data_IF_156381710250
#
_entry.id   IF_156381710250
#
_cell.length_a   1.000
_cell.length_b   1.000
_cell.length_c   1.000
_cell.angle_alpha   90.00
_cell.angle_beta   90.00
_cell.angle_gamma   90.00
#
_symmetry.space_group_name_H-M   'P 1'
#
loop_
_entity.id
_entity.type
_entity.pdbx_description
1 polymer ?
#
# COMPACT_ATOMS: atom_id res chain seq x y z
N UNK A 1 -6.23 -20.04 3.79
CA UNK A 1 -6.14 -18.41 3.56
C UNK A 1 -5.14 -17.89 3.83
N UNK A 2 -5.05 -16.96 2.66
CA UNK A 2 -4.01 -15.55 2.33
C UNK A 2 -3.95 -14.63 3.30
N UNK A 3 -3.06 -13.88 3.40
CA UNK A 3 -2.30 -12.42 4.43
C UNK A 3 -1.69 -12.02 3.57
N UNK A 4 -1.60 -10.45 3.60
CA UNK A 4 -0.70 -9.71 2.80
C UNK A 4 -1.04 -9.73 1.46
N UNK A 5 -2.35 -9.46 0.86
CA UNK A 5 -3.11 -9.19 -0.06
C UNK A 5 -2.86 -7.72 -0.54
N UNK A 6 -2.84 -7.00 -1.38
CA UNK A 6 -2.76 -5.75 -2.25
C UNK A 6 -3.86 -5.96 -2.76
N UNK A 7 -4.75 -4.95 -2.50
CA UNK A 7 -6.22 -4.36 -2.89
C UNK A 7 -5.86 -3.75 -4.43
N UNK A 8 -6.83 -3.35 -4.92
CA UNK A 8 -7.42 -3.07 -5.82
C UNK A 8 -8.80 -2.70 -6.33
N UNK A 9 -9.36 -2.04 -6.72
CA UNK A 9 -11.21 -1.37 -7.08
C UNK A 9 -11.04 -1.06 -8.30
N UNK A 10 -12.07 -1.25 -9.14
CA UNK A 10 -12.65 -0.62 -10.32
C UNK A 10 -13.90 0.28 -9.94
N UNK A 11 -15.30 0.53 -10.81
CA UNK A 11 -16.29 1.20 -10.99
C UNK A 11 -17.23 -0.46 -10.53
N UNK A 12 -16.84 -2.04 -11.20
CA UNK A 12 -17.44 -2.80 -11.15
C UNK A 12 -16.74 -3.82 -10.17
N UNK A 13 -15.46 -3.75 -10.25
CA UNK A 13 -15.03 -4.75 -9.69
C UNK A 13 -13.91 -4.92 -8.59
N UNK A 14 -13.88 -5.70 -7.56
CA UNK A 14 -12.99 -5.86 -6.75
C UNK A 14 -11.54 -6.82 -7.03
N UNK A 15 -10.68 -6.30 -6.55
CA UNK A 15 -9.32 -7.02 -7.08
C UNK A 15 -8.69 -7.64 -5.62
N UNK A 16 -7.64 -8.57 -5.37
CA UNK A 16 -7.33 -9.04 -4.68
C UNK A 16 -6.05 -9.61 -5.36
N UNK A 17 -4.69 -9.01 -4.78
CA UNK A 17 -3.56 -9.46 -6.03
C UNK A 17 -2.34 -10.25 -4.64
N UNK A 18 -1.51 -11.42 -4.92
CA UNK A 18 -0.43 -11.75 -4.55
C UNK A 18 -1.12 -12.43 -2.84
N UNK A 19 -0.21 -12.00 -2.03
CA UNK A 19 -0.25 -13.43 -0.92
C UNK A 19 0.30 -14.09 -0.07
N UNK A 20 0.36 -14.87 1.00
CA UNK A 20 1.39 -15.93 1.06
C UNK A 20 0.98 -17.10 1.11
N UNK A 21 -0.07 -17.59 0.66
CA UNK A 21 -0.61 -18.42 0.46
C UNK A 21 -0.70 -19.30 -0.82
N UNK A 22 -1.10 -18.51 -2.06
CA UNK A 22 -0.69 -18.49 -3.04
C UNK A 22 -0.43 -16.79 -3.98
N UNK A 23 1.23 -16.54 -3.61
CA UNK A 23 2.13 -15.45 -4.27
C UNK A 23 1.55 -15.56 -5.49
N UNK A 24 1.37 -14.65 -6.42
CA UNK A 24 1.19 -14.31 -7.74
C UNK A 24 -0.34 -14.35 -8.42
N UNK A 25 -1.38 -14.64 -8.00
CA UNK A 25 -2.62 -14.71 -8.33
C UNK A 25 -3.07 -13.51 -8.27
N UNK A 26 -4.09 -12.68 -9.44
CA UNK A 26 -4.78 -11.89 -9.46
C UNK A 26 -6.32 -11.92 -8.92
N UNK A 27 -7.46 -12.43 -8.47
CA UNK A 27 -8.64 -12.23 -7.97
C UNK A 27 -9.41 -11.14 -8.28
N UNK A 28 -10.27 -11.60 -9.18
CA UNK A 28 -11.94 -10.34 -9.12
C UNK A 28 -12.97 -10.60 -8.94
N UNK A 29 -13.73 -10.59 -8.21
CA UNK A 29 -15.12 -10.19 -7.86
C UNK A 29 -15.78 -9.44 -8.34
N UNK A 30 -17.15 -9.37 -8.20
CA UNK A 30 -18.16 -8.27 -8.63
C UNK A 30 -18.66 -7.61 -7.62
N UNK A 31 -18.59 -6.14 -7.91
CA UNK A 31 -19.69 -5.49 -6.69
C UNK A 31 -21.03 -5.69 -7.04
N UNK A 32 -21.68 -6.18 -8.02
CA UNK A 32 -22.94 -5.73 -8.63
C UNK A 32 -23.84 -7.12 -8.87
N UNK A 33 -22.56 -8.33 -8.32
CA UNK A 33 -23.46 -9.80 -8.37
C UNK A 33 -22.78 -10.58 -7.37
N UNK A 34 -23.78 -11.16 -6.69
CA UNK A 34 -22.45 -12.05 -5.57
C UNK A 34 -22.36 -13.28 -6.41
N UNK A 35 -21.09 -13.81 -5.78
CA UNK A 35 -20.22 -15.04 -6.03
C UNK A 35 -18.95 -14.91 -5.86
N UNK A 36 -18.33 -15.88 -5.99
CA UNK A 36 -16.92 -16.25 -6.26
C UNK A 36 -15.74 -15.93 -6.47
N UNK A 37 -14.57 -15.03 -6.35
CA UNK A 37 -13.93 -14.65 -6.74
C UNK A 37 -13.49 -15.72 -8.02
N UNK A 38 -13.14 -14.77 -8.61
CA UNK A 38 -11.81 -15.79 -9.90
C UNK A 38 -10.84 -15.37 -10.11
N UNK A 39 -10.02 -16.18 -10.55
CA UNK A 39 -8.46 -15.86 -11.10
C UNK A 39 -7.90 -15.11 -12.43
N UNK A 40 -7.83 -14.49 -12.67
CA UNK A 40 -7.49 -13.39 -13.80
C UNK A 40 -6.48 -13.32 -14.64
N UNK A 41 -5.82 -13.83 -13.58
CA UNK A 41 -4.10 -13.38 -13.86
C UNK A 41 -3.02 -13.95 -12.64
N UNK A 42 -1.78 -13.77 -13.42
CA UNK A 42 -0.62 -13.85 -12.23
C UNK A 42 0.15 -12.55 -11.86
N UNK A 43 0.35 -11.97 -10.91
CA UNK A 43 2.01 -11.05 -10.76
C UNK A 43 2.74 -11.60 -11.22
N UNK A 44 4.02 -10.75 -11.38
CA UNK A 44 5.45 -11.62 -11.74
C UNK A 44 5.57 -11.83 -10.85
N UNK A 45 6.96 -12.82 -11.15
CA UNK A 45 7.28 -13.75 -10.15
C UNK A 45 7.29 -13.53 -8.29
N UNK A 46 5.99 -13.95 -7.98
CA UNK A 46 5.57 -13.95 -6.39
C UNK A 46 5.89 -12.71 -5.64
N UNK A 47 5.13 -11.63 -5.48
CA UNK A 47 5.43 -11.59 -4.34
C UNK A 47 4.45 -11.96 -2.95
N UNK A 48 5.40 -12.58 -2.67
CA UNK A 48 5.17 -13.44 -1.89
C UNK A 48 4.10 -12.88 -0.21
N UNK A 49 3.73 -11.75 -0.34
CA UNK A 49 3.08 -10.92 0.65
C UNK A 49 4.16 -9.60 0.87
N UNK A 50 3.66 -8.95 1.79
CA UNK A 50 3.88 -7.56 2.20
C UNK A 50 4.09 -6.69 0.81
N UNK A 51 3.19 -6.66 0.26
CA UNK A 51 3.46 -5.43 -0.70
C UNK A 51 1.96 -4.45 -0.42
N UNK A 52 1.53 -3.75 -1.17
CA UNK A 52 1.50 -2.42 -1.59
C UNK A 52 0.37 -2.28 -2.75
N UNK A 53 -1.02 -1.72 -2.59
CA UNK A 53 -2.08 -1.59 -3.84
C UNK A 53 -2.35 -0.43 -4.01
N UNK A 54 -2.41 -0.32 -5.01
CA UNK A 54 -3.05 1.19 -5.37
C UNK A 54 -3.95 1.05 -6.92
N UNK A 55 -4.66 1.93 -7.39
CA UNK A 55 -5.11 1.67 -8.10
C UNK A 55 -5.72 3.08 -9.20
N UNK A 56 -5.44 3.14 -10.90
CA UNK A 56 -6.03 4.29 -11.38
C UNK A 56 -6.98 3.74 -11.72
N UNK A 57 -7.88 4.41 -12.47
CA UNK A 57 -9.71 4.06 -12.73
C UNK A 57 -9.65 3.00 -14.24
N UNK A 58 -8.29 2.69 -14.53
CA UNK A 58 -8.04 1.19 -15.83
C UNK A 58 -7.23 0.81 -15.26
N UNK A 59 -6.31 0.49 -14.25
CA UNK A 59 -5.38 -0.59 -13.49
C UNK A 59 -5.03 -0.67 -12.27
N UNK A 60 -5.18 -1.93 -12.06
CA UNK A 60 -4.77 -1.92 -10.74
C UNK A 60 -2.89 -2.03 -10.37
N UNK A 61 -2.17 -1.51 -9.75
CA UNK A 61 -0.74 -1.54 -9.43
C UNK A 61 -0.51 -2.45 -8.31
N UNK A 62 0.58 -3.16 -7.92
CA UNK A 62 1.00 -3.41 -6.99
C UNK A 62 2.81 -3.23 -6.54
N UNK A 63 3.07 -2.82 -5.61
CA UNK A 63 4.52 -2.64 -5.36
C UNK A 63 5.51 -3.28 -4.25
N UNK A 64 6.44 -3.12 -4.80
CA UNK A 64 7.41 -3.97 -2.95
C UNK A 64 7.21 -5.56 -3.34
N UNK A 65 7.52 -5.91 -1.58
CA UNK A 65 6.86 -7.22 -1.45
C UNK A 65 8.49 -8.28 -1.92
N UNK A 66 7.97 -9.66 -1.56
CA UNK A 66 9.41 -10.55 -1.36
C UNK A 66 8.78 -11.58 -2.36
N UNK A 67 9.67 -11.66 -3.36
CA UNK A 67 10.78 -11.68 -3.57
C UNK A 67 11.08 -10.54 -4.71
N UNK A 68 10.12 -9.82 -5.49
CA UNK A 68 10.43 -8.50 -5.95
C UNK A 68 10.87 -7.63 -5.81
N UNK A 69 10.93 -7.09 -4.47
CA UNK A 69 12.00 -6.31 -3.91
C UNK A 69 11.39 -4.78 -4.65
N UNK A 70 11.65 -4.03 -5.09
CA UNK A 70 10.84 -2.82 -5.44
C UNK A 70 10.01 -2.54 -6.91
N UNK A 71 9.84 -3.72 -7.45
CA UNK A 71 9.14 -3.92 -8.46
C UNK A 71 7.75 -3.06 -8.49
N UNK A 72 7.52 -2.10 -9.45
CA UNK A 72 6.05 -1.73 -9.63
C UNK A 72 5.48 -2.66 -10.73
N UNK A 73 4.52 -3.43 -10.74
CA UNK A 73 3.69 -4.13 -11.22
C UNK A 73 1.92 -3.90 -11.76
N UNK A 74 1.87 -3.57 -12.71
CA UNK A 74 0.46 -3.42 -13.15
C UNK A 74 -0.23 -4.19 -13.95
N UNK A 75 -1.58 -4.42 -13.48
CA UNK A 75 -2.23 -5.18 -14.05
C UNK A 75 -3.38 -4.68 -14.64
N UNK A 76 -4.52 -4.91 -15.76
CA UNK A 76 -5.44 -3.92 -16.59
C UNK A 76 -7.10 -4.62 -15.87
N UNK A 77 -7.98 -3.81 -15.49
CA UNK A 77 -9.61 -3.63 -15.07
C UNK A 77 -10.19 -3.79 -16.22
N UNK A 78 -9.86 -3.61 -17.81
CA UNK A 78 -10.48 -3.89 -18.53
C UNK A 78 -10.38 -5.47 -19.57
N UNK A 79 -9.16 -5.78 -19.35
CA UNK A 79 -8.52 -7.02 -20.17
C UNK A 79 -8.19 -7.94 -18.78
N UNK A 80 -8.63 -9.02 -18.60
CA UNK A 80 -7.57 -10.07 -17.99
C UNK A 80 -6.77 -10.22 -18.44
N UNK A 81 -5.47 -10.86 -17.12
CA UNK A 81 -4.11 -11.34 -18.03
C UNK A 81 -3.09 -10.72 -16.90
N UNK A 82 -1.99 -11.44 -17.16
CA UNK A 82 -1.15 -11.01 -15.81
C UNK A 82 -0.65 -9.89 -15.79
N UNK A 83 -0.09 -9.44 -14.61
CA UNK A 83 0.85 -7.96 -14.92
C UNK A 83 1.66 -8.18 -15.44
N UNK A 84 1.84 -6.73 -15.82
CA UNK A 84 3.48 -6.26 -15.91
C UNK A 84 4.66 -5.60 -14.99
N UNK A 85 5.30 -5.70 -15.39
CA UNK A 85 6.65 -4.60 -15.20
C UNK A 85 6.73 -3.42 -15.80
N UNK A 86 6.04 -2.28 -14.71
CA UNK A 86 6.15 -0.85 -15.58
C UNK A 86 7.24 0.28 -14.56
N UNK A 87 7.91 -0.48 -13.90
CA UNK A 87 9.37 0.17 -13.05
C UNK A 87 9.69 0.16 -11.73
N UNK A 88 10.37 0.36 -11.00
CA UNK A 88 10.66 0.00 -9.80
C UNK A 88 10.79 1.86 -8.86
N UNK A 89 10.47 1.31 -7.94
CA UNK A 89 10.36 1.98 -6.68
C UNK A 89 11.96 2.75 -6.44
N UNK A 90 12.41 3.79 -5.72
CA UNK A 90 13.62 3.93 -5.57
C UNK A 90 14.34 3.11 -4.76
N UNK A 91 14.04 2.78 -4.26
CA UNK A 91 14.47 1.56 -3.12
C UNK A 91 15.25 0.04 -3.84
N UNK A 92 16.34 -0.13 -3.65
CA UNK A 92 16.61 -1.60 -3.73
C UNK A 92 16.56 -2.68 -2.23
N UNK A 93 15.62 -3.37 -2.62
CA UNK A 93 15.66 -4.12 -1.53
C UNK A 93 13.78 -4.58 -0.84
N UNK A 94 14.02 -5.87 -0.26
CA UNK A 94 12.23 -6.06 0.15
C UNK A 94 11.66 -4.82 1.22
N UNK A 95 11.20 -4.02 0.07
CA UNK A 95 10.00 -3.20 0.84
C UNK A 95 8.88 -3.64 1.87
N UNK A 96 8.94 -3.52 2.93
CA UNK A 96 8.46 -4.95 3.56
C UNK A 96 6.91 -3.89 4.23
N UNK A 97 6.05 -4.09 4.53
CA UNK A 97 4.95 -3.52 4.87
C UNK A 97 4.73 -2.08 4.61
N UNK A 98 4.85 -1.66 3.51
CA UNK A 98 4.82 -0.09 3.04
C UNK A 98 3.42 0.21 3.04
N UNK A 99 2.82 1.59 3.52
CA UNK A 99 1.65 2.32 3.25
C UNK A 99 1.03 2.71 1.99
N UNK A 100 0.37 2.62 0.95
CA UNK A 100 -0.22 2.68 -0.48
C UNK A 100 -1.47 4.00 -0.37
N UNK A 101 -0.64 4.72 -0.94
CA UNK A 101 -2.03 5.89 -1.45
C UNK A 101 -1.67 6.17 -2.65
N UNK A 102 -2.61 6.66 -3.34
CA UNK A 102 -3.12 7.43 -4.82
C UNK A 102 -4.08 8.49 -5.18
N UNK A 103 -3.61 9.17 -5.94
CA UNK A 103 -4.57 10.18 -6.67
C UNK A 103 -4.72 10.01 -7.69
N UNK A 104 -5.62 10.72 -8.72
CA UNK A 104 -6.46 10.53 -9.87
C UNK A 104 -5.35 10.21 -10.98
N UNK A 105 -3.67 10.61 -10.77
CA UNK A 105 -3.08 10.33 -11.65
C UNK A 105 -1.67 9.99 -11.51
N UNK A 106 -1.80 9.59 -9.68
CA UNK A 106 -0.14 9.22 -9.37
C UNK A 106 -0.66 7.72 -8.44
N UNK A 107 0.19 7.04 -8.29
CA UNK A 107 0.15 6.11 -6.94
C UNK A 107 1.91 6.44 -5.93
N UNK A 108 1.59 5.66 -5.07
CA UNK A 108 2.45 6.55 -4.11
C UNK A 108 2.19 5.35 -3.41
N UNK A 109 4.20 5.10 -2.31
CA UNK A 109 4.56 4.11 -1.66
C UNK A 109 5.12 4.89 -0.68
N UNK A 110 4.55 4.91 0.38
CA UNK A 110 5.11 5.28 2.18
C UNK A 110 5.76 4.52 3.13
N UNK A 111 6.70 4.71 3.57
CA UNK A 111 7.60 3.99 4.99
C UNK A 111 7.74 2.88 4.05
N UNK A 112 7.33 1.57 5.27
CA UNK A 112 7.99 0.82 4.91
C UNK A 112 9.54 0.11 5.62
N UNK A 113 9.53 -1.22 4.92
CA UNK A 113 11.00 -1.90 5.84
C UNK A 113 12.05 -2.73 5.48
N UNK A 114 12.85 -2.90 5.21
CA UNK A 114 14.14 -3.66 4.44
C UNK A 114 14.02 -5.08 5.44
N UNK A 115 13.96 -6.14 4.95
CA UNK A 115 13.99 -7.92 5.40
C UNK A 115 15.59 -8.21 5.22
N UNK A 116 16.14 -8.90 5.78
CA UNK A 116 15.99 -9.14 7.18
C UNK A 116 15.29 -8.09 8.10
N UNK A 117 14.70 -7.46 9.16
CA UNK A 117 14.30 -6.54 9.65
C UNK A 117 15.50 -6.27 10.56
N UNK A 118 16.35 -5.16 10.57
CA UNK A 118 17.20 -5.01 11.37
C UNK A 118 16.52 -3.78 12.34
N UNK A 119 17.24 -4.09 13.65
CA UNK A 119 16.63 -2.59 14.60
C UNK A 119 17.37 -1.74 13.95
N UNK A 120 16.15 -0.50 13.86
CA UNK A 120 16.23 1.06 13.35
C UNK A 120 15.83 1.11 12.21
N UNK A 121 15.47 -0.22 11.25
CA UNK A 121 15.66 0.51 9.52
C UNK A 121 14.10 0.20 8.95
N UNK A 122 13.22 1.44 9.80
CA UNK A 122 12.30 1.83 8.92
C UNK A 122 12.59 2.80 8.15
N UNK A 123 11.80 3.15 6.74
CA UNK A 123 11.74 3.94 5.92
C UNK A 123 10.71 5.11 6.13
N UNK A 124 11.22 6.24 5.64
CA UNK A 124 10.28 7.74 5.88
C UNK A 124 10.01 8.09 4.33
N UNK A 125 10.57 7.82 3.31
CA UNK A 125 10.44 8.15 1.97
C UNK A 125 9.00 8.26 1.23
N UNK A 126 8.76 8.88 0.69
CA UNK A 126 7.60 9.17 0.06
C UNK A 126 7.82 8.53 -1.74
N UNK A 127 7.80 7.74 -2.24
CA UNK A 127 7.58 7.01 -3.73
C UNK A 127 6.59 7.53 -4.49
N UNK A 128 6.74 8.45 -5.97
CA UNK A 128 5.59 8.29 -6.48
C UNK A 128 5.97 7.90 -8.20
N UNK A 129 4.92 7.77 -8.47
CA UNK A 129 5.10 7.53 -9.64
C UNK A 129 3.88 7.48 -10.79
N UNK A 130 3.58 7.74 -12.46
CA UNK A 130 3.13 8.57 -12.76
C UNK A 130 1.75 7.40 -13.87
N UNK A 131 0.50 6.85 -13.33
CA UNK A 131 -0.03 6.55 -14.09
C UNK A 131 -0.42 6.49 -15.57
N UNK A 132 -0.10 7.66 -15.91
CA UNK A 132 -0.13 8.04 -17.32
C UNK A 132 0.73 7.37 -18.33
N UNK A 133 1.75 7.16 -17.86
CA UNK A 133 3.09 7.04 -18.37
C UNK A 133 4.19 5.62 -17.60
N UNK A 134 4.49 4.72 -18.27
CA UNK A 134 5.52 3.42 -17.30
C UNK A 134 6.63 4.23 -16.70
N UNK A 135 7.68 3.66 -15.75
CA UNK A 135 8.20 4.27 -15.62
C UNK A 135 8.87 4.08 -14.09
N UNK A 136 10.09 4.51 -13.45
CA UNK A 136 10.10 4.18 -12.00
C UNK A 136 9.88 5.31 -11.51
N UNK A 137 9.56 5.07 -10.03
CA UNK A 137 9.16 6.04 -9.20
C UNK A 137 9.99 7.04 -9.02
N UNK A 138 9.66 8.12 -8.13
CA UNK A 138 10.71 9.49 -7.83
C UNK A 138 10.10 9.60 -6.00
N UNK A 139 11.09 9.43 -5.28
CA UNK A 139 11.19 10.32 -3.92
C UNK A 139 10.94 11.12 -3.99
N UNK A 140 9.85 11.92 -3.21
CA UNK A 140 9.45 13.31 -3.00
C UNK A 140 9.22 13.98 -2.12
N UNK A 141 10.08 13.20 -0.57
CA UNK A 141 9.84 13.66 0.34
C UNK A 141 9.59 12.54 1.09
N UNK A 142 9.67 13.30 2.45
CA UNK A 142 9.68 12.35 3.41
C UNK A 142 8.52 12.30 4.60
N UNK A 143 8.03 11.12 5.44
CA UNK A 143 7.07 10.90 6.69
C UNK A 143 7.90 11.82 7.95
N UNK A 144 7.23 12.12 8.53
CA UNK A 144 7.65 12.52 9.78
C UNK A 144 8.46 11.76 10.64
N UNK A 145 8.41 10.34 10.35
CA UNK A 145 8.82 9.21 11.31
C UNK A 145 9.08 8.14 10.49
N UNK A 146 9.97 7.41 10.47
CA UNK A 146 10.25 5.98 9.71
C UNK A 146 9.24 5.15 10.22
N UNK A 147 8.34 4.88 9.51
CA UNK A 147 7.47 3.81 9.89
C UNK A 147 7.17 2.39 8.88
N UNK A 148 6.70 1.25 9.41
CA UNK A 148 6.09 -0.28 8.49
C UNK A 148 5.00 -0.49 8.90
N UNK A 149 4.23 -1.16 8.61
CA UNK A 149 2.71 -1.87 8.53
C UNK A 149 2.24 -0.73 9.05
N UNK A 150 1.87 0.56 8.18
CA UNK A 150 0.98 1.70 8.87
C UNK A 150 -0.26 1.20 7.74
N UNK A 151 -0.89 1.97 8.29
CA UNK A 151 -2.09 2.02 7.16
C UNK A 151 -2.29 3.47 6.32
N UNK A 152 -2.69 3.51 5.25
CA UNK A 152 -2.95 4.75 4.42
C UNK A 152 -4.42 4.73 4.05
N UNK A 153 -4.94 6.16 3.97
CA UNK A 153 -6.33 6.84 3.68
C UNK A 153 -5.75 7.97 2.89
N UNK A 154 -6.71 7.96 1.67
CA UNK A 154 -6.87 9.35 0.44
C UNK A 154 -7.94 10.37 1.02
N UNK A 155 -7.95 11.42 0.56
CA UNK A 155 -8.98 12.52 0.11
C UNK A 155 -8.54 12.66 -1.47
N UNK A 156 -9.00 13.46 -1.97
CA UNK A 156 -8.57 14.20 -3.14
C UNK A 156 -7.58 14.72 -3.59
N UNK A 157 -7.24 15.48 -2.40
CA UNK A 157 -5.76 16.25 -2.43
C UNK A 157 -4.62 16.04 -1.70
N UNK A 158 -5.02 14.71 -0.66
CA UNK A 158 -3.92 14.78 0.14
C UNK A 158 -3.37 12.87 0.41
N UNK A 159 -2.77 12.23 0.53
CA UNK A 159 -2.40 10.89 1.02
C UNK A 159 -2.18 11.24 2.37
N UNK A 160 -2.70 10.37 3.07
CA UNK A 160 -2.40 10.27 4.88
C UNK A 160 -2.19 8.79 5.20
N UNK A 161 -1.06 8.61 6.10
CA UNK A 161 -0.27 7.15 6.72
C UNK A 161 -0.29 7.37 8.39
N UNK A 162 -1.02 6.49 8.77
CA UNK A 162 -0.96 6.80 10.17
C UNK A 162 -1.20 5.28 10.56
N UNK A 163 -0.52 5.71 12.23
CA UNK A 163 0.31 4.44 13.01
C UNK A 163 1.18 3.92 12.34
N UNK A 164 1.58 2.33 12.09
CA UNK A 164 2.75 1.28 12.05
C UNK A 164 3.73 1.02 13.23
N UNK A 165 4.54 0.75 12.96
CA UNK A 165 6.13 0.18 13.62
C UNK A 165 6.90 1.50 13.19
N UNK A 166 7.25 1.55 14.45
CA UNK A 166 8.91 2.40 14.60
C UNK A 166 10.03 2.16 15.39
N UNK A 167 11.28 2.45 14.31
CA UNK A 167 12.66 1.40 15.72
C UNK A 167 12.62 1.99 16.95
N UNK A 168 12.05 3.12 17.31
CA UNK A 168 12.46 3.78 18.49
C UNK A 168 10.89 3.55 19.16
N UNK A 169 10.14 3.40 19.14
CA UNK A 169 8.44 3.30 19.82
C UNK A 169 8.10 2.49 19.91
N UNK A 170 8.52 1.41 19.08
CA UNK A 170 7.60 -0.07 18.41
C UNK A 170 6.18 0.23 18.09
N UNK A 171 5.17 0.79 18.28
CA UNK A 171 4.02 1.29 17.75
C UNK A 171 4.13 2.53 17.90
N UNK A 172 3.21 3.05 16.27
CA UNK A 172 3.15 4.84 16.36
C UNK A 172 1.65 5.02 16.09
N UNK A 173 1.61 6.43 16.57
CA UNK A 173 -0.05 6.63 16.59
C UNK A 173 -0.08 7.70 16.01
N UNK A 174 0.88 8.23 15.24
CA UNK A 174 0.82 9.74 14.19
C UNK A 174 0.28 9.37 12.78
N UNK A 175 -0.55 10.62 12.76
CA UNK A 175 -1.08 10.71 11.44
C UNK A 175 -0.02 11.77 10.40
N UNK A 176 0.23 11.28 9.44
CA UNK A 176 0.84 11.94 8.66
C UNK A 176 0.53 12.69 7.33
N UNK A 177 0.24 13.40 6.71
CA UNK A 177 -0.50 13.90 5.97
C UNK A 177 0.89 14.52 4.74
N UNK A 178 0.55 14.53 3.30
CA UNK A 178 1.26 14.88 1.84
C UNK A 178 0.55 15.57 0.94
N UNK A 179 0.90 16.24 0.47
CA UNK A 179 0.21 16.84 -0.68
C UNK A 179 0.30 16.06 -2.04
N UNK A 180 -1.15 15.85 -3.40
CA UNK A 180 -0.92 15.12 -4.20
C UNK A 180 -0.80 16.10 -5.06
N UNK A 181 -0.69 17.63 -4.83
CA UNK A 181 -0.42 18.74 -5.67
C UNK A 181 1.08 19.68 -6.01
N UNK A 182 1.72 18.80 -4.59
CA UNK A 182 2.95 19.57 -4.31
C UNK A 182 3.66 18.43 -3.83
N UNK A 183 5.26 17.95 -4.63
CA UNK A 183 5.95 17.71 -4.00
C UNK A 183 6.83 17.70 -2.88
N UNK A 184 6.84 17.11 -1.64
CA UNK A 184 7.60 17.81 -0.50
C UNK A 184 7.14 16.89 0.71
N UNK A 185 7.79 17.00 2.05
CA UNK A 185 7.47 16.20 3.03
C UNK A 185 6.24 16.22 3.42
N UNK A 186 5.74 15.24 4.45
CA UNK A 186 4.68 15.06 5.32
C UNK A 186 4.50 16.18 6.40
N UNK A 187 3.34 16.22 7.00
CA UNK A 187 3.25 17.07 8.12
C UNK A 187 2.70 16.07 9.06
N UNK A 188 2.88 15.91 10.56
CA UNK A 188 1.78 15.52 11.93
C UNK A 188 0.58 16.27 11.90
N UNK A 189 -0.29 15.61 11.46
CA UNK A 189 -1.53 16.58 11.39
C UNK A 189 -2.53 15.78 12.81
N UNK A 190 -2.09 15.08 13.48
CA UNK A 190 -2.72 14.21 15.03
C UNK A 190 -2.15 12.91 14.90
N UNK A 191 -2.62 12.47 16.21
CA UNK A 191 -2.61 11.39 16.38
C UNK A 191 -3.36 10.30 16.24
N UNK A 192 -3.76 8.98 16.05
CA UNK A 192 -4.65 7.91 16.46
C UNK A 192 -4.89 8.15 18.13
N UNK A 193 -6.07 7.25 18.51
CA UNK A 193 -6.65 7.13 19.88
C UNK A 193 -5.51 6.29 20.47
N UNK A 194 -5.39 5.28 19.77
CA UNK A 194 -4.39 4.84 20.28
C UNK A 194 -2.94 3.79 19.07
N UNK A 195 -1.52 3.60 20.26
CA UNK A 195 -1.12 3.59 19.20
C UNK A 195 -1.13 1.75 18.22
N UNK A 196 -0.79 1.60 16.98
CA UNK A 196 -1.32 0.45 16.42
C UNK A 196 -0.63 -0.09 15.21
N UNK A 197 -0.05 -1.00 14.38
CA UNK A 197 0.20 -1.83 13.62
C UNK A 197 -0.32 -2.76 12.84
N UNK A 198 -0.53 -3.13 11.78
CA UNK A 198 -0.99 -3.48 10.96
C UNK A 198 -2.32 -3.58 10.79
N UNK A 199 -2.89 -2.58 10.80
CA UNK A 199 -4.32 -1.87 10.63
C UNK A 199 -4.81 -1.88 9.07
N UNK A 200 -6.00 -1.63 8.63
CA UNK A 200 -6.33 -1.50 7.29
C UNK A 200 -6.69 0.32 7.30
N UNK A 201 -6.63 0.95 6.33
CA UNK A 201 -7.16 2.15 6.04
C UNK A 201 -8.12 2.48 5.52
N UNK A 202 -9.49 3.04 5.23
CA UNK A 202 -10.92 3.24 4.03
C UNK A 202 -10.86 4.66 4.45
N UNK A 203 -11.15 5.14 3.25
CA UNK A 203 -11.41 6.44 3.00
C UNK A 203 -13.20 6.83 2.37
N UNK A 204 -13.53 7.42 3.08
CA UNK A 204 -14.90 8.12 2.59
C UNK A 204 -14.39 9.33 1.63
N UNK A 205 -15.35 10.25 1.08
CA UNK A 205 -14.70 11.61 0.30
C UNK A 205 -14.84 12.29 1.78
N UNK A 206 -14.94 12.26 2.84
CA UNK A 206 -14.38 13.48 3.75
C UNK A 206 -13.64 12.97 4.98
N UNK A 207 -13.77 11.66 5.67
CA UNK A 207 -12.83 11.16 6.32
C UNK A 207 -12.37 9.64 5.96
N UNK A 208 -10.97 9.96 6.74
CA UNK A 208 -10.81 8.76 6.85
C UNK A 208 -10.55 7.75 8.29
N UNK A 209 -10.66 6.31 7.84
CA UNK A 209 -10.85 5.22 8.65
C UNK A 209 -9.62 4.57 9.31
N UNK A 210 -9.61 3.81 10.56
CA UNK A 210 -8.30 2.68 10.46
C UNK A 210 -9.28 2.05 11.58
N UNK A 211 -9.26 0.62 10.66
CA UNK A 211 -9.56 -0.27 12.04
C UNK A 211 -8.70 -1.95 11.50
N UNK A 212 -8.96 -2.26 12.67
CA UNK A 212 -8.52 -3.22 13.50
C UNK A 212 -6.93 -2.71 13.43
N UNK A 213 -5.52 -3.58 13.86
CA UNK A 213 -4.38 -4.06 13.93
C UNK A 213 -4.16 -4.28 15.04
N UNK A 214 -3.11 -4.64 15.88
CA UNK A 214 -2.27 -5.05 17.28
C UNK A 214 -1.98 -3.87 17.93
N UNK A 215 -2.09 -3.95 19.23
CA UNK A 215 -1.69 -2.89 20.33
C UNK A 215 -1.13 -3.75 20.94
N UNK A 216 -0.13 -3.75 22.01
CA UNK A 216 1.10 -4.38 22.51
C UNK A 216 0.01 -4.92 23.47
N UNK A 217 -1.02 -4.54 24.02
CA UNK A 217 -1.68 -5.10 25.19
C UNK A 217 -3.29 -6.16 24.60
N UNK A 218 -3.78 -5.75 24.11
CA UNK A 218 -4.96 -6.29 23.16
C UNK A 218 -5.04 -6.53 21.48
N UNK A 219 -5.14 -7.63 20.82
CA UNK A 219 -5.62 -7.71 19.64
C UNK A 219 -7.26 -6.81 19.38
N UNK A 220 -7.46 -5.82 19.04
CA UNK A 220 -8.57 -5.38 18.45
C UNK A 220 -9.40 -6.03 17.50
N UNK A 221 -10.49 -6.68 18.07
CA UNK A 221 -11.48 -6.96 16.96
C UNK A 221 -12.88 -6.26 16.99
N UNK A 222 -12.67 -5.45 15.68
CA UNK A 222 -13.94 -4.43 15.81
C UNK A 222 -15.00 -5.39 14.86
#
# INVERSE_FOLDING_TARGET
SRRNIAGGFSAAYGYGAGGDASPGTIEKWSHTTDGNATNVGDLLAGPTGVNVGCSSTTHGYVAGGDPTNNVIQKYSFTTDGNAADVGDLTRTGWTDHPGGNQSSDYGYVTGGSVQPRSPGQAWEDINKWAFASDGNATDIGNLTVGTWATCSNNSSTYGYTAGGATPALGRGNVIDKFSFATDGNATDVGDLSEATQSSFGISSSTHGYVAGGTNPDTSHNV
#
